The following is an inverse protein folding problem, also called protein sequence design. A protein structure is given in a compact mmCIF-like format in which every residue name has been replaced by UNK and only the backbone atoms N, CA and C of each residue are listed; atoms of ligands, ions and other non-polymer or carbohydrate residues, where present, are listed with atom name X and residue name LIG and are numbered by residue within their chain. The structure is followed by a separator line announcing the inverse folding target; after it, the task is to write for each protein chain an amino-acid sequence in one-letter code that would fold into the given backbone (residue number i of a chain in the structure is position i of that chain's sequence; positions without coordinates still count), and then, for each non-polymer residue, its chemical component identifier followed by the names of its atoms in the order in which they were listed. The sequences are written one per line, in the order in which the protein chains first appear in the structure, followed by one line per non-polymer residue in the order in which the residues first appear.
data_IF_153111243747
#
_entry.id   IF_153111243747
#
_cell.length_a   1.000
_cell.length_b   1.000
_cell.length_c   1.000
_cell.angle_alpha   90.00
_cell.angle_beta   90.00
_cell.angle_gamma   90.00
#
_symmetry.space_group_name_H-M   'P 1'
#
loop_
_entity.id
_entity.type
_entity.pdbx_description
1 polymer ?
#
# COMPACT_ATOMS: atom_id res chain seq x y z
N UNK A 1 2.63 5.05 12.02
CA UNK A 1 2.59 3.65 11.86
C UNK A 1 3.43 3.23 10.37
N UNK A 2 3.66 1.90 10.61
CA UNK A 2 4.90 1.83 9.33
C UNK A 2 3.95 0.36 9.42
N UNK A 3 3.44 0.09 8.05
CA UNK A 3 2.55 -1.42 8.18
C UNK A 3 3.39 -2.19 6.72
N UNK A 4 2.90 -3.46 6.98
CA UNK A 4 4.20 -4.50 5.61
C UNK A 4 3.14 -5.57 6.28
N UNK A 5 2.89 -6.29 4.84
CA UNK A 5 2.36 -7.72 5.56
C UNK A 5 2.88 -8.49 4.72
N UNK A 6 3.00 -10.30 5.31
CA UNK A 6 3.04 -11.13 5.14
C UNK A 6 2.41 -12.15 5.30
N UNK A 7 1.14 -12.72 5.13
CA UNK A 7 0.78 -13.62 5.47
C UNK A 7 0.10 -14.52 5.75
N UNK A 8 1.60 -15.50 5.79
CA UNK A 8 1.76 -16.53 6.01
C UNK A 8 2.41 -16.28 7.96
N UNK A 9 3.02 -15.47 8.38
CA UNK A 9 3.64 -14.93 9.33
C UNK A 9 5.30 -14.73 9.04
N UNK A 10 5.77 -14.56 10.14
CA UNK A 10 7.47 -14.48 10.07
C UNK A 10 8.04 -15.80 10.14
N UNK A 11 7.67 -16.62 11.00
CA UNK A 11 8.01 -17.95 10.80
C UNK A 11 8.23 -18.74 9.92
N UNK A 12 7.25 -18.75 8.78
CA UNK A 12 6.74 -18.81 7.65
C UNK A 12 7.34 -18.17 6.35
N UNK A 13 8.23 -17.22 6.31
CA UNK A 13 8.55 -16.11 5.55
C UNK A 13 9.79 -16.63 4.69
N UNK A 14 10.34 -17.11 3.72
CA UNK A 14 11.40 -17.46 3.06
C UNK A 14 12.27 -16.23 3.72
N UNK A 15 13.77 -17.13 3.83
CA UNK A 15 15.30 -16.01 4.53
C UNK A 15 14.86 -14.82 3.86
N UNK A 16 14.99 -14.41 2.51
CA UNK A 16 14.95 -13.17 1.64
C UNK A 16 13.61 -12.41 2.36
N UNK A 17 13.03 -12.52 2.77
CA UNK A 17 11.64 -11.57 3.25
C UNK A 17 11.76 -11.24 4.78
N UNK A 18 12.40 -12.60 5.77
CA UNK A 18 12.77 -11.86 6.87
C UNK A 18 14.26 -10.86 6.86
N UNK A 19 14.74 -11.20 6.09
CA UNK A 19 15.96 -10.32 5.72
C UNK A 19 15.95 -8.77 5.60
N UNK A 20 14.48 -8.61 4.92
CA UNK A 20 13.84 -7.66 4.23
C UNK A 20 12.90 -7.02 5.42
N UNK A 21 12.17 -7.34 6.00
CA UNK A 21 11.45 -7.03 7.20
C UNK A 21 12.14 -6.58 7.93
N UNK A 22 13.68 -7.57 8.70
CA UNK A 22 14.15 -6.95 9.42
C UNK A 22 15.28 -5.48 9.15
N UNK A 23 15.32 -5.19 8.03
CA UNK A 23 16.20 -4.15 7.35
C UNK A 23 14.86 -2.81 7.32
N UNK A 24 13.51 -3.49 7.43
CA UNK A 24 12.76 -2.55 7.46
C UNK A 24 12.71 -1.68 9.04
N UNK A 25 12.41 -2.81 9.76
CA UNK A 25 12.54 -2.63 11.31
C UNK A 25 13.64 -2.03 11.70
N UNK A 26 14.58 -1.98 11.53
CA UNK A 26 16.08 -1.43 11.84
C UNK A 26 16.32 -0.07 11.22
N UNK A 27 15.82 0.37 9.88
CA UNK A 27 15.92 1.31 9.48
C UNK A 27 14.63 2.19 9.47
N UNK A 28 13.52 1.71 9.36
CA UNK A 28 12.61 2.90 9.64
C UNK A 28 11.51 2.80 10.70
N UNK A 29 12.33 2.27 11.87
CA UNK A 29 11.79 2.96 13.16
C UNK A 29 12.81 3.39 13.54
N UNK A 30 12.28 4.66 13.47
CA UNK A 30 12.63 5.96 14.44
C UNK A 30 11.50 6.96 15.26
N UNK A 31 11.99 7.46 16.59
CA UNK A 31 10.80 8.28 17.40
C UNK A 31 9.46 8.53 17.34
N UNK A 32 9.21 6.87 17.51
CA UNK A 32 7.76 6.86 17.82
C UNK A 32 7.01 6.34 16.78
N UNK A 33 7.24 5.75 15.80
CA UNK A 33 6.91 4.80 14.89
C UNK A 33 6.73 3.43 15.30
N UNK A 34 5.61 3.42 14.85
CA UNK A 34 5.31 2.06 15.25
C UNK A 34 5.07 0.58 14.08
N UNK A 35 5.92 -0.26 14.14
CA UNK A 35 6.21 -1.13 12.73
C UNK A 35 5.35 -2.02 13.22
N UNK A 36 4.47 -2.41 12.09
CA UNK A 36 3.62 -3.97 12.19
C UNK A 36 3.47 -4.58 10.98
N UNK A 37 3.67 -5.55 10.88
CA UNK A 37 3.53 -7.05 10.18
C UNK A 37 2.15 -7.60 10.46
N UNK A 38 1.38 -7.00 9.16
CA UNK A 38 0.35 -7.86 8.96
C UNK A 38 0.18 -9.12 8.41
N UNK A 39 -0.68 -10.07 9.04
CA UNK A 39 -0.74 -11.10 9.07
C UNK A 39 -2.16 -12.55 8.89
N UNK A 40 -2.20 -13.46 8.37
CA UNK A 40 -3.37 -14.28 8.41
C UNK A 40 -4.36 -13.81 9.78
N UNK A 41 -2.96 -13.92 11.11
CA UNK A 41 -3.50 -14.30 12.65
C UNK A 41 -4.08 -13.11 13.21
N UNK A 42 -3.48 -11.78 12.69
CA UNK A 42 -3.76 -10.13 12.96
C UNK A 42 -4.56 -9.39 13.08
N UNK A 43 -4.64 -9.30 11.40
CA UNK A 43 -5.27 -8.50 10.40
C UNK A 43 -6.56 -7.53 10.50
N UNK A 44 -7.61 -8.37 11.36
CA UNK A 44 -8.65 -7.91 12.10
C UNK A 44 -9.31 -8.23 13.49
N UNK A 45 -7.42 -7.44 13.79
CA UNK A 45 -7.54 -6.36 15.19
C UNK A 45 -7.05 -4.91 14.81
N UNK A 46 -6.99 -4.90 13.59
CA UNK A 46 -6.68 -3.59 12.92
C UNK A 46 -7.97 -3.29 12.08
N UNK A 47 -8.68 -3.73 11.23
CA UNK A 47 -9.28 -3.76 10.08
C UNK A 47 -10.69 -4.43 9.72
N UNK A 48 -11.70 -3.88 9.83
CA UNK A 48 -13.30 -4.69 9.76
C UNK A 48 -13.09 -4.62 7.86
N UNK A 49 -13.64 -5.74 7.42
CA UNK A 49 -13.41 -5.65 5.99
C UNK A 49 -14.89 -6.31 5.56
N UNK A 50 -16.12 -5.22 4.48
CA UNK A 50 -16.83 -5.91 4.18
C UNK A 50 -17.04 -7.67 3.79
N UNK A 51 -17.96 -7.89 4.37
CA UNK A 51 -18.64 -9.69 3.92
C UNK A 51 -18.23 -10.18 2.67
N UNK A 52 -18.49 -9.84 1.86
CA UNK A 52 -18.27 -10.40 0.46
C UNK A 52 -16.53 -10.04 -0.39
N UNK A 53 -15.78 -9.10 0.30
CA UNK A 53 -14.10 -9.34 0.18
C UNK A 53 -13.98 -10.95 1.00
N UNK A 54 -14.12 -10.87 2.21
CA UNK A 54 -13.73 -11.76 2.97
C UNK A 54 -14.05 -13.17 2.47
N UNK A 55 -15.37 -13.51 1.70
CA UNK A 55 -15.65 -14.44 1.70
C UNK A 55 -15.12 -14.56 -0.12
N UNK A 56 -14.75 -13.60 -0.92
CA UNK A 56 -13.83 -13.87 -2.09
C UNK A 56 -12.63 -14.35 -2.08
N UNK A 57 -11.92 -13.51 -1.15
CA UNK A 57 -10.77 -13.98 -0.70
C UNK A 57 -10.57 -15.38 -0.07
N UNK A 58 -11.47 -16.03 0.70
CA UNK A 58 -11.70 -17.56 1.51
C UNK A 58 -12.34 -18.21 -0.22
N UNK A 59 -13.07 -18.04 -1.09
CA UNK A 59 -12.89 -18.79 -2.02
C UNK A 59 -11.83 -18.71 -3.34
N UNK A 60 -10.82 -18.11 -2.95
CA UNK A 60 -9.67 -17.47 -4.02
C UNK A 60 -10.11 -16.64 -5.45
N UNK A 61 -11.14 -15.85 -5.19
CA UNK A 61 -11.71 -15.25 -6.59
C UNK A 61 -11.09 -13.80 -6.19
N UNK A 62 -10.24 -13.67 -5.26
CA UNK A 62 -8.98 -12.74 -4.32
C UNK A 62 -8.05 -13.14 -4.47
N UNK A 63 -7.14 -13.01 -4.80
CA UNK A 63 -6.04 -13.48 -4.43
C UNK A 63 -4.96 -12.65 -3.23
N UNK A 64 -4.32 -13.14 -2.62
CA UNK A 64 -3.31 -12.49 -1.74
C UNK A 64 -2.80 -11.43 -1.78
N UNK A 65 -2.17 -11.44 -3.06
CA UNK A 65 -1.57 -10.10 -3.61
C UNK A 65 -2.67 -9.01 -3.80
N UNK A 66 -4.09 -9.04 -3.95
CA UNK A 66 -4.84 -8.29 -4.94
C UNK A 66 -5.46 -8.13 -2.67
N UNK A 67 -5.64 -8.88 -2.20
CA UNK A 67 -6.07 -8.69 -0.86
C UNK A 67 -5.19 -8.02 0.02
N UNK A 68 -4.09 -8.11 -0.01
CA UNK A 68 -3.03 -7.08 0.21
C UNK A 68 -3.40 -5.76 0.07
N UNK A 69 -3.59 -5.40 -1.28
CA UNK A 69 -3.89 -4.43 -2.02
C UNK A 69 -4.99 -3.33 -1.08
N UNK A 70 -5.92 -4.20 -0.62
CA UNK A 70 -7.41 -3.61 -0.01
C UNK A 70 -6.95 -3.43 1.29
N UNK A 71 -6.18 -4.66 1.79
CA UNK A 71 -5.83 -4.61 3.51
C UNK A 71 -5.17 -3.06 3.29
N UNK A 72 -4.23 -2.84 2.72
CA UNK A 72 -3.38 -1.39 2.69
C UNK A 72 -4.20 0.18 2.01
N UNK A 73 -4.73 -0.34 1.26
CA UNK A 73 -6.28 0.92 1.41
C UNK A 73 -6.69 1.04 2.64
N UNK A 74 -7.19 -0.22 3.22
CA UNK A 74 -8.07 0.17 4.30
C UNK A 74 -7.66 0.63 5.99
N UNK A 75 -5.90 0.13 5.81
CA UNK A 75 -5.20 1.02 6.78
C UNK A 75 -4.89 1.99 6.58
N UNK A 76 -4.14 2.46 5.68
CA UNK A 76 -4.02 3.84 5.59
C UNK A 76 -5.19 4.94 5.25
N UNK A 77 -6.66 4.64 5.46
CA UNK A 77 -7.67 4.98 5.34
C UNK A 77 -7.92 5.31 6.77
N UNK A 78 -7.57 4.40 7.93
CA UNK A 78 -8.03 4.23 8.84
C UNK A 78 -6.75 4.87 9.97
N UNK A 79 -5.64 5.13 10.38
CA UNK A 79 -4.53 4.97 10.42
C UNK A 79 -3.88 5.80 10.10
N UNK A 80 -3.68 5.91 8.85
CA UNK A 80 -2.53 6.85 8.55
C UNK A 80 -1.21 5.95 8.37
N UNK A 81 -0.71 6.50 7.86
CA UNK A 81 1.31 6.45 8.13
C UNK A 81 2.00 5.90 6.50
N UNK A 82 2.80 4.74 6.67
CA UNK A 82 3.62 4.39 5.65
C UNK A 82 3.22 2.73 5.14
N UNK A 83 2.94 2.26 4.10
CA UNK A 83 3.25 0.97 3.55
C UNK A 83 3.98 0.49 3.28
N UNK A 84 4.59 -0.16 3.22
CA UNK A 84 6.10 -1.15 2.69
C UNK A 84 5.93 -2.80 2.29
N UNK A 85 6.07 -2.54 1.10
CA UNK A 85 6.06 -4.20 0.62
C UNK A 85 7.07 -5.10 1.57
N UNK A 86 6.48 -6.29 1.98
CA UNK A 86 7.18 -7.22 3.02
C UNK A 86 8.76 -7.25 2.06
N UNK A 87 9.01 -7.33 0.31
CA UNK A 87 9.95 -7.90 0.39
C UNK A 87 10.97 -6.49 -0.33
N UNK A 88 10.93 -5.37 0.02
CA UNK A 88 11.32 -4.06 -0.20
C UNK A 88 12.65 -4.22 1.16
N UNK A 89 13.77 -4.14 0.67
CA UNK A 89 15.27 -3.89 1.58
C UNK A 89 15.76 -2.08 1.66
N UNK A 90 15.52 -2.31 2.89
CA UNK A 90 15.98 -0.89 3.15
C UNK A 90 17.26 -0.38 3.71
N UNK A 91 18.50 -0.46 2.81
CA UNK A 91 19.79 -0.38 3.22
C UNK A 91 20.39 0.63 3.52
N UNK A 92 19.64 1.67 4.49
CA UNK A 92 20.17 2.51 4.90
C UNK A 92 18.93 3.80 6.32
N UNK A 93 18.96 4.40 7.25
CA UNK A 93 18.50 4.40 8.03
C UNK A 93 17.26 5.78 7.40
N UNK A 94 16.41 5.66 7.17
CA UNK A 94 15.15 6.90 6.92
C UNK A 94 14.77 7.69 7.60
N UNK A 95 14.87 8.96 7.82
CA UNK A 95 14.80 10.03 8.67
C UNK A 95 12.63 10.04 8.24
N UNK A 96 12.46 9.65 8.86
CA UNK A 96 10.69 9.66 8.63
C UNK A 96 10.42 10.38 9.35
N UNK A 97 9.56 11.61 8.51
CA UNK A 97 8.97 12.56 9.50
C UNK A 97 7.43 12.28 9.55
N UNK A 98 6.96 12.45 11.02
CA UNK A 98 5.50 12.15 10.83
C UNK A 98 4.73 12.23 9.35
N UNK A 99 3.84 11.58 9.01
CA UNK A 99 3.06 11.51 7.32
C UNK A 99 1.78 12.32 7.53
N UNK A 100 2.04 13.42 7.21
CA UNK A 100 0.99 14.67 6.74
C UNK A 100 0.49 14.80 5.51
N UNK A 101 1.37 14.43 5.07
CA UNK A 101 1.11 14.74 3.03
C UNK A 101 0.83 13.36 2.47
N UNK A 102 0.53 12.91 1.40
CA UNK A 102 0.68 12.05 0.82
C UNK A 102 1.80 11.52 0.16
N UNK A 103 2.58 10.31 0.40
CA UNK A 103 4.07 9.79 0.03
C UNK A 103 4.18 8.83 -0.80
N UNK A 104 5.20 8.77 -1.64
CA UNK A 104 5.06 7.46 -2.31
C UNK A 104 6.74 7.57 -3.00
N UNK A 105 7.69 6.56 -3.49
CA UNK A 105 8.55 6.86 -4.18
C UNK A 105 8.23 6.95 -5.67
N UNK A 106 8.56 7.85 -6.12
CA UNK A 106 8.19 9.22 -7.88
C UNK A 106 9.62 8.64 -8.51
N UNK A 107 9.55 8.10 -9.63
CA UNK A 107 10.79 8.02 -10.44
C UNK A 107 10.18 8.99 -11.66
N UNK A 108 10.95 9.61 -12.68
CA UNK A 108 11.02 10.20 -13.52
C UNK A 108 9.80 9.61 -14.45
N UNK A 109 9.47 10.46 -15.75
CA UNK A 109 8.01 10.09 -16.21
C UNK A 109 8.66 8.79 -17.17
N UNK A 110 7.85 7.76 -17.11
CA UNK A 110 7.67 6.72 -17.43
C UNK A 110 6.78 6.49 -18.42
N UNK A 111 6.49 6.76 -19.78
CA UNK A 111 5.46 6.91 -20.74
C UNK A 111 4.94 5.43 -20.73
N UNK A 112 6.18 4.01 -20.74
CA UNK A 112 5.72 3.09 -20.70
C UNK A 112 5.04 2.18 -19.63
N UNK A 113 4.96 3.27 -18.41
CA UNK A 113 4.38 2.52 -16.99
C UNK A 113 2.71 3.09 -16.92
N UNK A 114 1.97 2.27 -16.40
CA UNK A 114 0.62 3.18 -16.20
C UNK A 114 0.59 3.80 -15.09
N UNK A 115 1.60 3.93 -14.26
CA UNK A 115 1.63 5.17 -13.10
C UNK A 115 2.21 6.47 -13.76
N UNK A 116 2.83 6.38 -14.85
CA UNK A 116 4.33 6.90 -15.62
C UNK A 116 4.68 7.80 -14.70
N UNK A 117 5.58 6.93 -13.24
CA UNK A 117 6.28 7.09 -12.76
C UNK A 117 5.83 8.16 -11.56
N UNK A 118 5.02 8.58 -11.94
CA UNK A 118 3.57 9.03 -10.37
C UNK A 118 4.21 8.95 -9.09
N UNK A 119 3.54 7.26 -8.43
CA UNK A 119 3.60 6.71 -7.77
C UNK A 119 4.35 5.26 -7.66
N UNK A 120 4.46 4.24 -7.11
CA UNK A 120 4.86 2.91 -6.70
C UNK A 120 3.95 2.50 -5.60
N UNK A 121 2.99 1.42 -5.54
CA UNK A 121 2.14 0.71 -4.70
C UNK A 121 3.49 0.32 -3.71
N UNK A 122 4.25 -0.46 -3.74
CA UNK A 122 5.45 -1.36 -2.68
C UNK A 122 5.70 -0.29 -1.23
N UNK A 123 5.64 1.39 -1.90
CA UNK A 123 5.80 2.52 -0.85
C UNK A 123 5.14 3.85 -1.29
N UNK A 124 4.31 3.57 -0.59
CA UNK A 124 3.34 4.41 -0.04
C UNK A 124 2.48 5.14 0.99
N UNK A 125 2.18 6.33 1.29
CA UNK A 125 1.30 6.57 2.62
C UNK A 125 0.56 7.82 2.38
N UNK A 126 0.04 8.07 3.58
CA UNK A 126 -0.54 9.53 3.89
C UNK A 126 -1.17 9.34 5.41
N UNK A 127 -1.52 10.35 5.46
CA UNK A 127 -2.18 11.21 6.61
C UNK A 127 -3.75 10.23 6.71
N UNK A 128 -3.97 9.57 8.06
CA UNK A 128 -5.43 9.40 8.47
C UNK A 128 -6.54 10.50 7.68
N UNK A 129 -7.53 9.34 7.63
CA UNK A 129 -8.10 9.77 6.64
C UNK A 129 -8.24 10.20 5.14
N UNK A 130 -7.28 10.13 4.57
CA UNK A 130 -6.51 10.73 3.87
C UNK A 130 -8.11 10.35 2.12
N UNK A 131 -8.26 11.38 1.20
CA UNK A 131 -9.29 11.25 0.45
C UNK A 131 -9.03 9.78 -0.66
N UNK A 132 -7.38 9.92 -0.84
CA UNK A 132 -7.44 8.90 -1.34
C UNK A 132 -7.75 7.34 -1.49
N UNK A 133 -6.79 7.35 -0.08
CA UNK A 133 -7.19 5.84 0.35
C UNK A 133 -8.79 5.77 0.51
N UNK A 134 -9.73 6.25 1.06
CA UNK A 134 -10.98 6.44 1.40
C UNK A 134 -11.57 6.08 -0.13
N UNK A 135 -11.42 6.73 -1.14
CA UNK A 135 -12.07 6.43 -2.35
C UNK A 135 -11.52 4.81 -2.94
N UNK A 136 -9.83 4.58 -2.64
CA UNK A 136 -9.35 3.34 -2.82
C UNK A 136 -10.22 1.91 -2.53
N UNK A 137 -10.55 2.53 -0.83
CA UNK A 137 -11.12 1.37 -0.06
C UNK A 137 -12.18 1.53 -0.30
N UNK A 138 -13.34 2.07 -0.95
CA UNK A 138 -14.75 2.25 -1.73
C UNK A 138 -15.11 1.88 -2.89
N UNK A 139 -13.49 2.10 -3.64
CA UNK A 139 -13.33 1.44 -5.13
C UNK A 139 -13.22 0.22 -5.08
N UNK A 140 -12.59 -0.49 -4.39
CA UNK A 140 -12.44 -2.40 -3.61
C UNK A 140 -13.68 -2.76 -3.49
N UNK A 141 -13.71 -2.23 -2.68
CA UNK A 141 -15.63 -2.38 -1.98
C UNK A 141 -16.56 -2.62 -3.24
N UNK A 142 -16.79 -1.70 -3.83
CA UNK A 142 -17.71 -1.51 -5.10
C UNK A 142 -17.50 -2.72 -6.27
N UNK A 143 -16.02 -2.53 -6.38
CA UNK A 143 -15.39 -3.70 -7.38
C UNK A 143 -15.99 -4.72 -7.50
N UNK A 144 -14.99 -5.59 -6.09
CA UNK A 144 -15.19 -6.71 -6.00
C UNK A 144 -16.70 -7.23 -5.32
N UNK A 145 -17.44 -5.94 -4.94
CA UNK A 145 -19.25 -6.30 -4.91
C UNK A 145 -19.38 -7.02 -6.35
N UNK A 146 -19.42 -6.47 -6.91
CA UNK A 146 -20.04 -6.49 -8.61
C UNK A 146 -19.33 -7.81 -9.41
N UNK A 147 -18.24 -7.97 -9.27
CA UNK A 147 -17.32 -8.72 -10.49
C UNK A 147 -16.81 -9.37 -9.37
N UNK A 148 -16.13 -10.88 -9.85
CA UNK A 148 -15.54 -12.11 -9.15
C UNK A 148 -14.47 -12.43 -10.02
N UNK A 149 -14.02 -11.66 -10.90
CA UNK A 149 -12.70 -11.74 -11.67
C UNK A 149 -12.09 -10.81 -11.68
N UNK A 150 -10.90 -10.29 -11.60
CA UNK A 150 -9.85 -9.73 -11.83
C UNK A 150 -9.74 -8.82 -13.29
N UNK A 151 -9.99 -7.82 -13.49
CA UNK A 151 -9.99 -6.78 -14.89
C UNK A 151 -8.18 -6.70 -15.39
N UNK A 152 -7.53 -6.72 -14.61
CA UNK A 152 -6.09 -6.26 -14.75
C UNK A 152 -5.29 -6.40 -13.21
N UNK A 153 -4.08 -6.88 -13.24
CA UNK A 153 -3.15 -7.52 -12.63
C UNK A 153 -2.46 -5.82 -11.57
N UNK A 154 -2.86 -4.59 -12.59
CA UNK A 154 -2.48 -3.30 -11.59
C UNK A 154 -3.97 -2.93 -11.16
N UNK A 155 -5.09 -3.32 -10.35
CA UNK A 155 -6.29 -2.89 -10.44
C UNK A 155 -5.69 -1.46 -9.76
N UNK A 156 -5.17 -1.76 -8.52
CA UNK A 156 -4.48 -0.68 -7.35
C UNK A 156 -4.21 0.47 -8.22
N UNK A 157 -3.50 0.47 -9.24
CA UNK A 157 -2.78 1.74 -10.23
C UNK A 157 -3.97 2.01 -10.71
N UNK A 158 -4.52 1.36 -11.01
CA UNK A 158 -5.85 1.61 -12.15
C UNK A 158 -6.82 2.64 -11.37
N UNK A 159 -7.32 2.13 -10.01
CA UNK A 159 -7.58 3.10 -9.04
C UNK A 159 -6.94 4.38 -8.75
N UNK A 160 -6.03 4.44 -8.14
CA UNK A 160 -5.39 5.68 -8.19
C UNK A 160 -5.59 6.80 -9.62
N UNK A 161 -4.88 6.08 -10.67
CA UNK A 161 -5.56 6.64 -11.78
C UNK A 161 -6.51 7.34 -11.88
N UNK A 162 -7.96 6.74 -11.67
CA UNK A 162 -9.43 6.72 -11.63
C UNK A 162 -9.50 7.96 -10.54
N UNK A 163 -8.64 7.80 -9.51
CA UNK A 163 -8.77 9.13 -8.55
C UNK A 163 -8.41 9.82 -8.32
N UNK A 164 -6.73 10.15 -8.99
CA UNK A 164 -6.29 11.42 -9.89
C UNK A 164 -7.05 11.98 -11.43
N UNK A 165 -7.49 11.50 -11.93
CA UNK A 165 -8.40 11.83 -12.82
C UNK A 165 -9.84 12.81 -12.31
N UNK A 166 -10.44 12.43 -11.34
CA UNK A 166 -11.82 12.66 -11.01
C UNK A 166 -11.17 13.69 -9.76
N UNK A 167 -10.39 13.60 -8.91
CA UNK A 167 -10.07 14.52 -7.80
C UNK A 167 -9.13 15.36 -8.02
N UNK A 168 -9.51 16.92 -8.63
CA UNK A 168 -7.81 17.55 -8.75
C UNK A 168 -6.90 17.90 -8.07
N UNK A 169 -7.60 18.00 -6.35
CA UNK A 169 -6.47 17.56 -5.14
C UNK A 169 -6.02 16.63 -5.24
N UNK A 170 -6.19 15.14 -5.49
CA UNK A 170 -5.17 13.84 -5.48
C UNK A 170 -4.29 14.52 -6.37
N UNK A 171 -4.67 14.51 -7.71
CA UNK A 171 -3.60 14.39 -8.53
C UNK A 171 -2.78 15.72 -8.29
N UNK A 172 -3.22 17.00 -7.59
CA UNK A 172 -1.94 18.11 -7.21
C UNK A 172 -1.31 17.64 -6.36
N UNK A 173 -1.53 16.92 -5.03
CA UNK A 173 -0.39 15.64 -3.98
C UNK A 173 0.84 15.09 -4.85
N UNK A 174 0.31 14.47 -5.49
CA UNK A 174 0.95 13.55 -6.73
C UNK A 174 2.11 14.60 -7.05
N UNK A 175 1.24 15.87 -8.16
CA UNK A 175 2.25 16.48 -8.99
C UNK A 175 3.30 17.11 -7.99
N UNK A 176 2.99 17.34 -6.53
CA UNK A 176 4.04 18.20 -5.92
C UNK A 176 5.23 17.56 -4.96
N UNK A 177 4.92 15.97 -5.40
CA UNK A 177 5.58 14.88 -4.66
C UNK A 177 6.83 15.48 -5.89
N UNK A 178 8.31 15.22 -5.45
CA UNK A 178 9.03 15.30 -6.01
C UNK A 178 9.88 13.97 -6.53
N UNK A 179 10.79 14.08 -7.29
CA UNK A 179 11.23 13.10 -8.07
C UNK A 179 12.79 12.73 -6.75
N UNK A 180 11.88 11.28 -6.26
CA UNK A 180 12.86 10.70 -4.95
C UNK A 180 13.97 9.59 -5.84
N UNK A 181 13.24 8.94 -6.64
CA UNK A 181 13.87 7.82 -7.03
C UNK A 181 14.51 7.92 -8.08
N UNK A 182 15.55 7.97 -8.73
CA UNK A 182 16.39 7.73 -9.71
C UNK A 182 16.81 6.70 -10.28
N UNK A 183 16.87 5.70 -9.56
CA UNK A 183 17.44 4.05 -9.93
C UNK A 183 16.59 2.77 -10.22
N UNK A 184 14.94 3.13 -10.56
CA UNK A 184 14.22 2.28 -10.01
C UNK A 184 13.77 1.72 -11.62
N UNK A 185 14.79 1.69 -12.77
CA UNK A 185 14.02 1.23 -13.46
C UNK A 185 15.67 1.13 -14.77
#
# INVERSE_FOLDING_TARGET
NIWTLWWQGLEQAPEIVKVCLKSQQENMVSKGFQYTVITKDNWKQFIDLPKHIIEKMENGKITLTHFSDIIRAELLKQYGGIWIDATVFCNKKLDLEPVSELFTAKCSPTPRSLTLGRWTGFLIGDKQGSKLFSFMSEAFSQYWEKYDSLVAYLLIDYIIAIACKHFPEIRKEYEQIPVNQTGLW
#
